data_IF_471514522792
#
_entry.id   IF_471514522792
#
_cell.length_a   1.000
_cell.length_b   1.000
_cell.length_c   1.000
_cell.angle_alpha   90.00
_cell.angle_beta   90.00
_cell.angle_gamma   90.00
#
_symmetry.space_group_name_H-M   'P 1'
#
loop_
_entity.id
_entity.type
_entity.pdbx_description
1 polymer ?
#
# COMPACT_ATOMS: atom_id res chain seq x y z
N UNK A 1 0.94 5.79 -9.39
CA UNK A 1 1.11 7.39 -10.42
C UNK A 1 1.48 6.59 -11.73
N UNK A 2 2.66 5.94 -11.67
CA UNK A 2 3.13 5.80 -13.14
C UNK A 2 2.73 4.53 -13.70
N UNK A 3 2.08 3.68 -12.92
CA UNK A 3 1.25 2.88 -14.04
C UNK A 3 -0.41 3.25 -14.26
N UNK A 4 -0.89 4.38 -13.45
CA UNK A 4 -2.21 5.26 -13.92
C UNK A 4 -1.82 5.69 -15.18
N UNK A 5 -0.38 6.44 -15.01
CA UNK A 5 -0.20 7.56 -16.42
C UNK A 5 -0.41 6.30 -17.34
N UNK A 6 -0.02 5.63 -17.82
CA UNK A 6 0.49 3.97 -18.82
C UNK A 6 -0.95 3.53 -18.89
N UNK A 7 -1.78 3.30 -18.27
CA UNK A 7 -3.26 3.19 -18.33
C UNK A 7 -4.20 4.04 -19.40
N UNK A 8 -3.76 5.51 -18.82
CA UNK A 8 -4.26 6.37 -19.67
C UNK A 8 -3.61 7.18 -20.87
N UNK A 9 -2.68 6.20 -21.40
CA UNK A 9 -1.88 6.67 -22.25
C UNK A 9 -0.52 7.71 -22.32
N UNK A 10 -1.13 8.30 -20.98
CA UNK A 10 -0.11 9.53 -20.47
C UNK A 10 1.70 9.48 -20.47
N UNK A 11 2.47 10.23 -21.70
CA UNK A 11 3.53 10.03 -21.99
C UNK A 11 4.19 10.97 -20.41
N UNK A 12 4.54 9.73 -19.39
CA UNK A 12 4.98 10.34 -18.16
C UNK A 12 6.52 11.46 -18.51
N UNK A 13 7.66 11.05 -19.30
CA UNK A 13 8.68 12.00 -20.07
C UNK A 13 8.32 13.37 -20.17
N UNK A 14 6.79 13.92 -20.23
CA UNK A 14 6.65 15.11 -20.83
C UNK A 14 5.68 15.93 -19.00
N UNK A 15 6.02 14.78 -18.22
CA UNK A 15 5.11 15.48 -17.05
C UNK A 15 6.68 15.86 -15.85
N UNK A 16 6.15 17.31 -15.15
CA UNK A 16 6.91 17.24 -13.91
C UNK A 16 6.69 16.47 -12.63
N UNK A 17 7.15 15.14 -12.38
CA UNK A 17 6.78 14.24 -11.49
C UNK A 17 7.16 14.93 -9.77
N UNK A 18 6.79 15.17 -8.80
CA UNK A 18 7.06 15.56 -7.49
C UNK A 18 6.83 14.93 -6.80
N UNK A 19 7.94 14.46 -5.65
CA UNK A 19 7.75 13.70 -4.69
C UNK A 19 7.62 14.32 -3.51
N UNK A 20 6.91 14.40 -2.67
CA UNK A 20 5.63 14.61 -1.55
C UNK A 20 4.97 14.15 -0.62
N UNK A 21 4.95 14.35 0.18
CA UNK A 21 4.01 13.83 1.69
C UNK A 21 2.95 14.22 1.18
N UNK A 22 1.51 13.11 1.54
CA UNK A 22 0.43 13.32 1.20
C UNK A 22 -0.11 14.74 1.30
N UNK A 23 -0.19 15.11 2.64
CA UNK A 23 -0.67 16.29 3.36
C UNK A 23 0.07 17.64 2.25
N UNK A 24 1.09 17.50 2.20
CA UNK A 24 1.65 18.65 1.08
C UNK A 24 1.17 18.47 -0.42
N UNK A 25 1.24 17.37 -0.65
CA UNK A 25 0.37 16.75 -2.25
C UNK A 25 -1.26 17.49 -2.09
N UNK A 26 -1.78 17.42 -0.78
CA UNK A 26 -2.96 17.83 -0.85
C UNK A 26 -2.82 19.48 -0.85
N UNK A 27 -2.19 20.15 -0.25
CA UNK A 27 -2.64 21.78 -0.48
C UNK A 27 -1.89 21.93 -1.64
N UNK A 28 -0.77 21.23 -2.48
CA UNK A 28 -0.51 21.42 -3.54
C UNK A 28 -1.68 21.49 -4.48
N UNK A 29 -2.79 20.72 -4.56
CA UNK A 29 -3.69 20.43 -5.78
C UNK A 29 -4.78 21.51 -4.96
N UNK A 30 -5.11 21.72 -3.83
CA UNK A 30 -5.90 23.00 -3.18
C UNK A 30 -5.46 24.48 -3.66
N UNK A 31 -4.46 24.55 -4.08
CA UNK A 31 -3.40 26.19 -4.25
C UNK A 31 -3.72 25.51 -5.84
N UNK A 32 -3.60 24.56 -6.66
CA UNK A 32 -3.59 24.80 -7.86
C UNK A 32 -2.34 24.85 -8.36
N UNK A 33 -1.12 23.99 -7.20
CA UNK A 33 0.37 24.26 -7.73
C UNK A 33 0.62 22.92 -8.50
N UNK A 34 -0.08 22.18 -8.18
CA UNK A 34 -0.33 20.85 -9.15
C UNK A 34 -1.72 20.23 -9.56
N UNK A 35 -1.30 19.81 -11.15
CA UNK A 35 -3.08 19.38 -11.78
C UNK A 35 -3.20 18.15 -11.05
N UNK A 36 -2.43 17.39 -10.50
CA UNK A 36 -2.86 15.89 -10.11
C UNK A 36 -1.99 15.20 -9.17
N UNK A 37 -2.86 14.41 -8.17
CA UNK A 37 -2.32 14.82 -6.88
C UNK A 37 -2.41 12.83 -6.47
N UNK A 38 -1.41 12.05 -5.76
CA UNK A 38 -2.04 10.86 -5.57
C UNK A 38 -2.04 11.20 -3.73
N UNK A 39 -3.01 10.17 -3.27
CA UNK A 39 -2.77 10.71 -1.69
C UNK A 39 -3.71 9.12 -0.65
N UNK A 40 -4.15 8.77 0.31
CA UNK A 40 -4.55 8.52 1.48
C UNK A 40 -5.12 8.96 2.15
N UNK A 41 -5.91 7.91 2.88
CA UNK A 41 -6.29 8.55 4.24
C UNK A 41 -6.71 9.59 4.33
N UNK A 42 -6.99 10.65 5.87
CA UNK A 42 -7.31 11.84 5.78
C UNK A 42 -6.62 13.01 4.78
N UNK A 43 -5.79 12.93 4.36
CA UNK A 43 -5.09 13.75 2.77
C UNK A 43 -5.99 13.15 1.19
N UNK A 44 -6.32 12.41 1.41
CA UNK A 44 -6.95 11.99 0.02
C UNK A 44 -8.63 12.20 0.22
N UNK A 45 -9.27 12.37 1.55
CA UNK A 45 -10.53 12.29 2.05
C UNK A 45 -10.65 14.46 1.68
N UNK A 46 -9.50 15.01 2.13
CA UNK A 46 -9.02 16.47 1.76
C UNK A 46 -9.28 16.81 0.44
N UNK A 47 -8.61 16.37 -0.60
CA UNK A 47 -8.57 15.86 -1.87
C UNK A 47 -9.66 16.15 -2.64
N UNK A 48 -10.57 15.25 -1.78
CA UNK A 48 -11.61 15.31 -2.54
C UNK A 48 -12.45 16.44 -2.90
N UNK A 49 -12.00 17.16 -2.02
CA UNK A 49 -12.97 18.77 -1.63
C UNK A 49 -12.27 19.62 -2.77
N UNK A 50 -11.20 19.50 -3.49
CA UNK A 50 -10.72 20.19 -4.53
C UNK A 50 -10.73 19.54 -5.60
N UNK A 51 -11.40 18.25 -5.91
CA UNK A 51 -10.62 17.49 -7.16
C UNK A 51 -11.75 16.61 -7.15
N UNK A 52 -11.14 15.85 -7.98
CA UNK A 52 -12.28 14.53 -8.72
C UNK A 52 -11.05 13.45 -8.55
N UNK A 53 -11.76 12.25 -8.45
CA UNK A 53 -11.33 11.18 -8.51
C UNK A 53 -11.39 10.32 -9.92
N UNK A 54 -9.92 10.20 -10.22
CA UNK A 54 -9.74 9.36 -11.99
C UNK A 54 -9.59 8.10 -11.63
N UNK A 55 -9.09 7.64 -10.76
CA UNK A 55 -9.20 6.12 -10.40
C UNK A 55 -9.54 5.62 -8.89
N UNK A 56 -11.01 5.04 -8.79
CA UNK A 56 -10.74 4.37 -6.73
C UNK A 56 -10.16 3.39 -6.76
N UNK A 57 -10.08 2.83 -5.86
CA UNK A 57 -8.82 1.77 -5.12
C UNK A 57 -9.41 0.16 -5.82
N UNK A 58 -11.03 0.39 -5.75
CA UNK A 58 -11.61 -0.70 -6.61
C UNK A 58 -10.86 -1.16 -8.14
N UNK A 59 -11.39 0.36 -8.71
CA UNK A 59 -11.05 0.46 -10.30
C UNK A 59 -9.25 -0.02 -10.35
N UNK A 60 -8.64 0.49 -9.64
CA UNK A 60 -6.92 0.33 -9.70
C UNK A 60 -6.81 -1.39 -9.20
N UNK A 61 -7.63 -1.72 -8.71
CA UNK A 61 -7.25 -3.58 -8.44
C UNK A 61 -7.57 -4.08 -9.58
N UNK A 62 -8.92 -3.89 -10.25
CA UNK A 62 -9.23 -4.49 -11.71
C UNK A 62 -8.06 -4.18 -12.67
N UNK A 63 -7.70 -3.69 -12.43
CA UNK A 63 -6.42 -2.73 -13.72
C UNK A 63 -5.10 -3.61 -13.42
N UNK A 64 -4.69 -4.41 -12.21
CA UNK A 64 -3.73 -4.71 -11.47
C UNK A 64 -2.65 -3.85 -10.97
N UNK A 65 -3.40 -2.36 -10.57
CA UNK A 65 -2.76 -1.32 -9.84
C UNK A 65 -2.73 -1.56 -9.01
N UNK A 66 -2.00 -2.81 -8.21
CA UNK A 66 -1.98 -2.85 -6.30
C UNK A 66 -1.44 -1.95 -5.82
N UNK A 67 -1.92 -1.53 -4.11
CA UNK A 67 -1.54 -0.78 -3.61
C UNK A 67 -1.33 -1.92 -1.83
N UNK A 68 -0.46 -1.92 -1.67
CA UNK A 68 -0.37 -2.69 -0.26
C UNK A 68 1.01 -2.63 0.56
N UNK A 69 0.54 -2.63 1.95
CA UNK A 69 1.92 -2.31 2.56
C UNK A 69 2.26 -3.93 3.50
N UNK A 70 3.60 -3.81 3.00
CA UNK A 70 4.33 -5.15 3.55
C UNK A 70 5.87 -4.68 4.41
N UNK A 71 5.72 -5.64 5.66
CA UNK A 71 6.67 -5.75 6.53
C UNK A 71 7.69 -5.98 5.79
N UNK A 72 9.08 -5.06 5.97
CA UNK A 72 10.04 -5.61 5.35
C UNK A 72 11.25 -5.38 5.78
N UNK A 73 12.25 -6.25 5.96
CA UNK A 73 13.56 -6.36 6.50
C UNK A 73 14.77 -6.66 5.84
N UNK A 74 15.79 -6.46 6.07
CA UNK A 74 17.20 -7.26 5.45
C UNK A 74 17.05 -8.27 5.71
N UNK A 75 17.46 -9.31 4.65
CA UNK A 75 17.47 -10.44 4.69
C UNK A 75 18.55 -11.42 5.43
N UNK A 76 19.51 -10.94 5.97
CA UNK A 76 20.63 -11.43 7.23
C UNK A 76 19.96 -11.36 8.39
N UNK A 77 19.19 -10.00 8.75
CA UNK A 77 18.32 -9.93 9.92
C UNK A 77 16.71 -11.20 9.77
N UNK A 78 16.52 -10.95 8.70
CA UNK A 78 15.18 -12.27 9.01
C UNK A 78 16.17 -13.70 9.13
N UNK A 79 16.71 -14.02 8.42
CA UNK A 79 17.63 -15.41 8.35
C UNK A 79 18.05 -15.85 10.03
N UNK A 80 18.63 -14.02 10.61
CA UNK A 80 19.20 -14.63 11.96
C UNK A 80 18.04 -14.58 13.23
N UNK A 81 16.71 -13.93 12.76
CA UNK A 81 16.08 -13.51 13.61
C UNK A 81 14.51 -14.11 13.56
N UNK A 82 14.38 -15.24 12.70
CA UNK A 82 13.10 -15.92 12.29
C UNK A 82 11.80 -15.80 13.10
N UNK A 83 12.14 -16.19 14.84
CA UNK A 83 11.64 -16.50 15.59
C UNK A 83 10.90 -15.03 15.96
N UNK A 84 11.41 -14.05 16.21
CA UNK A 84 11.74 -12.53 16.33
C UNK A 84 10.50 -12.23 15.42
N UNK A 85 10.85 -12.41 14.05
CA UNK A 85 9.90 -11.83 12.91
C UNK A 85 8.66 -12.51 12.72
N UNK A 86 8.91 -14.29 13.31
CA UNK A 86 7.31 -14.49 13.18
C UNK A 86 6.79 -14.67 14.21
N UNK A 87 7.25 -14.16 15.65
CA UNK A 87 6.59 -13.41 16.70
C UNK A 87 5.74 -11.86 16.38
N UNK A 88 6.69 -11.13 15.94
CA UNK A 88 5.83 -9.70 15.12
C UNK A 88 5.00 -9.92 14.40
N UNK A 89 5.02 -10.89 13.29
CA UNK A 89 4.04 -11.25 12.13
C UNK A 89 2.98 -11.87 12.96
N UNK A 90 3.04 -12.36 13.74
CA UNK A 90 1.75 -13.43 14.83
C UNK A 90 0.89 -11.74 15.30
N UNK A 91 1.54 -11.13 15.98
CA UNK A 91 1.12 -9.68 16.57
C UNK A 91 0.69 -9.20 15.40
N UNK A 92 0.95 -8.73 14.47
CA UNK A 92 -0.17 -8.10 13.16
C UNK A 92 -1.43 -9.15 13.00
N UNK A 93 -1.07 -10.41 12.34
CA UNK A 93 -2.42 -10.94 11.86
C UNK A 93 -3.30 -11.07 13.55
N UNK A 94 -3.14 -11.26 14.52
CA UNK A 94 -4.05 -10.97 15.28
C UNK A 94 -4.80 -9.90 15.90
N UNK A 95 -3.92 -8.83 15.59
CA UNK A 95 -4.70 -7.68 15.16
C UNK A 95 -5.70 -7.31 13.56
N UNK A 96 -4.78 -7.68 12.81
CA UNK A 96 -6.39 -8.35 11.50
C UNK A 96 -7.41 -8.88 12.21
N UNK A 97 -7.43 -9.86 12.58
CA UNK A 97 -8.57 -10.91 13.29
C UNK A 97 -9.05 -10.19 14.24
N UNK A 98 -8.98 -9.09 14.99
CA UNK A 98 -9.57 -8.53 15.49
C UNK A 98 -10.58 -7.82 14.91
N UNK A 99 -9.91 -6.94 14.09
CA UNK A 99 -10.48 -6.13 13.09
C UNK A 99 -11.27 -6.62 12.59
N UNK A 100 -11.31 -8.00 12.24
CA UNK A 100 -12.55 -8.83 11.37
C UNK A 100 -14.00 -8.82 12.18
N UNK A 101 -13.64 -8.47 13.49
CA UNK A 101 -14.39 -8.86 14.17
C UNK A 101 -15.28 -7.46 14.48
N UNK A 102 -16.83 -7.48 14.15
CA UNK A 102 -16.99 -5.75 14.45
C UNK A 102 -17.75 -5.38 15.88
N UNK A 103 -17.53 -6.28 16.62
CA UNK A 103 -17.76 -5.64 18.38
C UNK A 103 -15.96 -5.24 18.53
N UNK A 104 -15.29 -5.85 18.10
CA UNK A 104 -14.11 -5.09 18.47
C UNK A 104 -13.69 -4.26 17.81
N UNK A 105 -13.92 -3.79 16.39
CA UNK A 105 -13.90 -2.44 15.81
C UNK A 105 -14.00 -1.05 16.84
N UNK A 106 -15.17 -1.27 17.50
CA UNK A 106 -15.90 -0.40 18.08
C UNK A 106 -14.42 0.12 19.29
N UNK A 107 -13.67 -0.76 20.10
CA UNK A 107 -12.79 -0.78 20.48
C UNK A 107 -11.47 -0.03 20.33
N UNK A 108 -11.06 -0.88 19.09
CA UNK A 108 -9.79 -0.29 18.36
C UNK A 108 -9.80 0.72 18.10
N UNK A 109 -10.71 1.26 17.43
CA UNK A 109 -10.81 2.55 16.78
C UNK A 109 -10.30 3.42 17.67
N UNK A 110 -10.83 4.31 18.44
CA UNK A 110 -10.35 5.04 19.41
C UNK A 110 -8.79 5.10 19.51
N UNK A 111 -8.29 3.73 19.95
CA UNK A 111 -7.05 3.43 20.07
C UNK A 111 -6.02 4.34 18.98
N UNK A 112 -6.90 3.36 17.50
CA UNK A 112 -5.63 3.78 16.44
C UNK A 112 -5.89 4.90 15.82
N UNK A 113 -7.15 5.38 16.45
CA UNK A 113 -7.58 7.49 15.93
C UNK A 113 -6.31 8.55 17.04
N UNK A 114 -6.40 7.60 18.24
CA UNK A 114 -5.46 8.48 19.01
C UNK A 114 -3.86 8.20 18.81
N UNK A 115 -3.18 7.11 18.46
CA UNK A 115 -1.96 6.86 18.27
C UNK A 115 -1.69 7.64 16.35
N UNK A 116 -2.59 7.34 15.55
CA UNK A 116 -2.21 8.36 14.32
C UNK A 116 -2.80 9.68 14.27
N UNK A 117 -3.28 10.28 15.50
CA UNK A 117 -3.46 11.52 15.71
C UNK A 117 -4.53 12.10 14.55
N UNK A 118 -5.38 11.93 15.01
CA UNK A 118 -6.66 11.63 13.68
C UNK A 118 -8.09 11.91 14.41
N UNK A 119 -9.06 11.86 13.98
CA UNK A 119 -10.23 11.73 14.64
C UNK A 119 -11.19 10.46 14.59
N UNK A 120 -11.69 9.58 15.14
CA UNK A 120 -12.12 8.65 15.01
C UNK A 120 -13.29 8.34 13.96
N UNK A 121 -13.68 9.32 13.45
CA UNK A 121 -14.40 9.66 11.83
C UNK A 121 -13.23 9.22 10.73
N UNK A 122 -12.28 9.79 11.06
CA UNK A 122 -11.11 10.00 9.41
C UNK A 122 -10.53 8.72 9.81
N UNK A 123 -10.51 8.29 11.03
CA UNK A 123 -9.40 6.77 11.52
C UNK A 123 -10.59 5.70 10.55
N UNK A 124 -11.94 5.90 11.17
CA UNK A 124 -12.57 4.59 10.53
C UNK A 124 -12.99 4.87 8.61
N UNK A 125 -13.13 6.28 8.43
CA UNK A 125 -12.95 6.49 6.88
C UNK A 125 -11.63 6.40 6.07
N UNK A 126 -10.52 5.97 6.91
CA UNK A 126 -9.26 5.67 6.30
C UNK A 126 -9.41 4.08 6.38
N UNK A 127 -9.56 3.32 7.02
CA UNK A 127 -9.35 1.87 7.69
C UNK A 127 -10.77 1.21 6.48
N UNK A 128 -12.14 1.84 6.18
CA UNK A 128 -12.36 1.45 5.51
C UNK A 128 -12.26 1.26 3.71
N UNK A 129 -11.01 1.84 3.56
CA UNK A 129 -10.61 2.22 2.12
C UNK A 129 -8.99 0.36 2.34
N UNK A 130 -9.10 0.02 3.51
CA UNK A 130 -8.09 -1.15 3.41
C UNK A 130 -8.77 -2.62 3.58
N UNK A 131 -8.10 -3.60 3.17
CA UNK A 131 -8.36 -4.91 3.01
C UNK A 131 -7.38 -5.46 4.41
N UNK A 132 -7.71 -6.16 5.25
CA UNK A 132 -7.06 -6.74 6.14
C UNK A 132 -6.75 -8.32 5.79
N UNK A 133 -5.89 -9.29 5.16
CA UNK A 133 -5.92 -10.43 4.42
C UNK A 133 -5.73 -11.23 6.23
N UNK A 134 -6.36 -12.23 6.17
CA UNK A 134 -5.33 -13.22 7.05
C UNK A 134 -4.42 -13.69 6.68
N UNK A 135 -3.92 -14.70 7.60
CA UNK A 135 -2.26 -15.30 7.14
C UNK A 135 -2.28 -16.24 5.81
N UNK A 136 -3.44 -17.21 5.83
CA UNK A 136 -4.28 -17.98 4.68
C UNK A 136 -4.29 -17.03 3.58
N UNK A 137 -5.11 -16.04 3.40
CA UNK A 137 -5.16 -15.08 2.77
C UNK A 137 -3.81 -14.03 1.90
N UNK A 138 -3.20 -13.82 2.96
CA UNK A 138 -1.78 -13.36 2.61
C UNK A 138 -0.47 -14.44 2.25
N UNK A 139 -0.67 -15.42 1.97
CA UNK A 139 0.48 -16.88 1.97
C UNK A 139 -0.67 -17.10 0.67
N UNK A 140 -1.87 -16.17 -0.11
CA UNK A 140 -2.28 -16.92 -1.09
C UNK A 140 -1.81 -16.87 -2.46
N UNK A 141 -2.29 -17.47 -4.03
CA UNK A 141 -1.88 -16.95 -4.89
C UNK A 141 -2.24 -15.49 -5.21
N UNK A 142 -3.13 -14.91 -4.80
CA UNK A 142 -3.95 -13.13 -5.04
C UNK A 142 -3.03 -12.46 -3.82
N UNK A 143 -1.79 -12.37 -3.32
CA UNK A 143 -1.12 -11.72 -2.89
C UNK A 143 0.58 -12.34 -2.63
N UNK A 144 1.18 -12.85 -1.03
CA UNK A 144 2.32 -13.22 -1.50
C UNK A 144 3.26 -14.44 -2.12
N UNK A 145 1.84 -15.17 -2.73
CA UNK A 145 2.10 -16.59 -3.02
C UNK A 145 2.35 -16.18 -4.77
N UNK A 146 2.22 -15.48 -5.57
CA UNK A 146 2.78 -14.73 -6.68
C UNK A 146 2.30 -13.66 -7.25
N UNK A 147 1.01 -12.63 -6.92
CA UNK A 147 0.31 -11.70 -7.46
C UNK A 147 1.70 -10.29 -7.49
N UNK A 148 2.07 -10.55 -6.27
CA UNK A 148 2.82 -9.46 -5.24
C UNK A 148 4.01 -9.85 -5.84
N UNK A 149 4.67 -10.65 -6.16
CA UNK A 149 6.30 -10.73 -7.24
C UNK A 149 5.90 -10.04 -8.39
N UNK A 150 5.01 -10.62 -9.22
CA UNK A 150 4.43 -10.24 -10.78
C UNK A 150 4.14 -8.56 -10.44
N UNK A 151 3.44 -8.05 -9.53
CA UNK A 151 3.55 -6.91 -9.72
C UNK A 151 4.28 -5.78 -9.27
N UNK A 152 5.73 -6.27 -8.37
CA UNK A 152 6.80 -5.47 -8.37
C UNK A 152 7.76 -6.00 -9.71
N UNK A 153 7.62 -6.41 -10.20
CA UNK A 153 8.14 -6.86 -11.74
C UNK A 153 7.23 -5.60 -13.04
N UNK A 154 6.52 -5.83 -12.45
CA UNK A 154 5.53 -4.52 -13.37
C UNK A 154 6.05 -3.28 -13.34
N UNK A 155 6.06 -2.77 -12.13
CA UNK A 155 6.50 -1.62 -11.59
C UNK A 155 7.60 -1.42 -11.62
N UNK A 156 9.04 -2.19 -11.55
CA UNK A 156 10.76 -1.87 -12.07
C UNK A 156 10.36 -1.52 -13.04
N UNK A 157 9.57 -2.54 -14.34
CA UNK A 157 9.58 -2.33 -15.84
C UNK A 157 8.84 -0.81 -16.27
N UNK A 158 7.91 -0.40 -14.99
CA UNK A 158 7.73 1.01 -15.50
C UNK A 158 8.60 2.22 -15.30
N UNK A 159 9.41 1.74 -13.95
CA UNK A 159 10.49 2.77 -13.53
C UNK A 159 11.48 2.65 -14.17
N UNK A 160 11.76 1.40 -14.96
CA UNK A 160 12.74 1.43 -15.91
C UNK A 160 12.65 2.33 -17.32
N UNK A 161 11.76 1.78 -18.02
CA UNK A 161 11.06 3.08 -18.40
C UNK A 161 10.65 4.82 -18.36
N UNK A 162 10.81 5.04 -17.48
CA UNK A 162 10.38 6.41 -16.85
C UNK A 162 12.17 6.90 -16.70
N UNK A 163 12.80 5.89 -16.90
CA UNK A 163 14.25 6.60 -16.36
C UNK A 163 14.72 6.37 -15.20
N UNK A 164 13.92 6.46 -14.19
CA UNK A 164 14.19 6.31 -12.86
C UNK A 164 15.28 5.12 -12.24
N UNK A 165 15.48 4.05 -12.82
CA UNK A 165 16.13 3.04 -12.67
C UNK A 165 17.12 2.43 -13.77
N UNK A 166 18.01 1.69 -13.33
CA UNK A 166 18.76 0.92 -15.32
C UNK A 166 18.08 0.52 -15.56
N UNK A 167 17.75 -0.68 -14.48
CA UNK A 167 17.47 -2.24 -15.19
C UNK A 167 16.37 -3.01 -14.25
N UNK A 168 15.41 -3.23 -14.84
CA UNK A 168 14.67 -3.86 -13.52
C UNK A 168 15.00 -5.90 -13.40
N UNK A 169 15.06 -6.33 -11.99
CA UNK A 169 15.18 -8.26 -12.19
C UNK A 169 14.65 -8.65 -13.43
N UNK A 170 14.67 -10.07 -13.80
CA UNK A 170 13.80 -10.70 -14.22
C UNK A 170 12.63 -11.56 -13.50
N UNK A 171 13.34 -11.38 -12.21
CA UNK A 171 11.79 -12.26 -11.21
C UNK A 171 12.10 -11.35 -9.76
N UNK A 172 11.12 -11.21 -9.00
CA UNK A 172 11.24 -10.66 -7.58
C UNK A 172 10.74 -11.79 -6.92
N UNK A 173 10.73 -13.12 -6.98
CA UNK A 173 10.64 -14.24 -6.17
C UNK A 173 11.26 -14.70 -4.92
N UNK A 174 12.47 -13.83 -5.45
CA UNK A 174 13.61 -13.86 -4.05
C UNK A 174 13.03 -13.01 -2.92
N UNK A 175 12.80 -11.93 -2.95
CA UNK A 175 12.25 -10.97 -2.54
C UNK A 175 11.37 -11.06 -2.05
N UNK A 176 10.31 -11.96 -1.67
CA UNK A 176 9.00 -12.44 -0.80
C UNK A 176 9.56 -13.77 -0.04
N UNK A 177 9.80 -13.57 1.55
CA UNK A 177 10.04 -14.65 2.24
C UNK A 177 9.27 -14.78 2.72
N UNK A 178 8.43 -15.95 2.73
CA UNK A 178 7.02 -16.20 3.35
C UNK A 178 7.57 -17.29 4.54
N UNK A 179 8.32 -17.55 4.78
CA UNK A 179 8.63 -18.70 5.80
C UNK A 179 8.05 -18.06 7.33
N UNK A 180 8.71 -17.05 7.85
CA UNK A 180 8.32 -16.93 8.82
C UNK A 180 6.60 -16.40 9.40
N UNK A 181 5.81 -16.29 8.27
CA UNK A 181 4.41 -15.75 8.11
C UNK A 181 3.77 -17.55 8.12
N UNK A 182 4.52 -18.62 7.44
CA UNK A 182 4.19 -19.65 7.29
C UNK A 182 4.29 -20.35 8.78
N UNK A 183 5.32 -19.87 9.61
CA UNK A 183 5.50 -20.72 10.83
C UNK A 183 4.40 -19.93 11.81
N UNK A 184 3.70 -19.03 11.48
CA UNK A 184 2.57 -18.94 12.22
C UNK A 184 0.94 -19.48 12.20
N UNK A 185 1.08 -20.29 10.81
CA UNK A 185 0.19 -20.79 10.30
C UNK A 185 -0.69 -21.84 11.35
#
# INVERSE_FOLDING_TARGET
FLKQMDHFGVDVGGLTVVDMAPAEGQAALAQGSVDMACGWGGALRRMKESGNILLTGAEKMELGILVFDATTGPTSYIAENGDTVAKFLKVTADANAMWADEAMQSKMLPVIAKDAGMSEEDAASSLSTFEFPDVDGQLSKAWLGGTAQDFMKGVADVFVAAGSIDAAKASYADNVNTGPLEAIK
#
